data_IF_420973992020
#
_entry.id   IF_420973992020
#
_cell.length_a   1.000
_cell.length_b   1.000
_cell.length_c   1.000
_cell.angle_alpha   90.00
_cell.angle_beta   90.00
_cell.angle_gamma   90.00
#
_symmetry.space_group_name_H-M   'P 1'
#
loop_
_entity.id
_entity.type
_entity.pdbx_description
1 polymer ?
2 non-polymer ?
3 non-polymer ?
4 water ?
#
# COMPACT_ATOMS: atom_id res chain seq x y z
N UNK A 18 0.91 -26.67 -2.63
CA UNK A 18 1.71 -25.73 -1.85
C UNK A 18 1.83 -26.13 -0.38
N UNK A 19 2.53 -25.29 0.37
CA UNK A 19 2.65 -25.41 1.83
C UNK A 19 3.15 -26.76 2.34
N UNK A 20 4.39 -27.13 1.97
CA UNK A 20 4.97 -28.42 2.38
C UNK A 20 5.05 -28.57 3.90
N UNK A 21 5.04 -29.82 4.38
CA UNK A 21 5.04 -30.10 5.81
C UNK A 21 6.45 -30.20 6.36
N UNK A 22 7.41 -30.45 5.48
CA UNK A 22 8.78 -30.69 5.92
C UNK A 22 9.78 -29.79 5.19
N UNK A 23 9.41 -28.52 4.99
CA UNK A 23 10.31 -27.55 4.40
C UNK A 23 11.57 -27.37 5.28
N UNK A 24 12.75 -27.41 4.67
CA UNK A 24 13.99 -27.21 5.41
C UNK A 24 14.34 -25.72 5.49
N UNK A 25 13.98 -25.10 6.62
CA UNK A 25 14.26 -23.70 6.88
C UNK A 25 15.67 -23.45 7.43
N UNK A 26 16.41 -24.54 7.67
CA UNK A 26 17.79 -24.44 8.17
C UNK A 26 18.80 -24.31 7.04
N UNK A 27 18.76 -23.16 6.36
CA UNK A 27 19.59 -22.90 5.19
C UNK A 27 21.08 -22.75 5.53
N UNK A 28 21.94 -23.39 4.75
CA UNK A 28 23.37 -23.24 4.92
C UNK A 28 23.90 -22.45 3.74
N UNK A 29 23.08 -22.32 2.69
CA UNK A 29 23.45 -21.51 1.52
C UNK A 29 22.26 -20.70 0.99
N UNK A 30 22.55 -19.67 0.21
CA UNK A 30 21.51 -18.99 -0.52
C UNK A 30 21.26 -17.58 -0.06
N UNK A 31 20.37 -16.88 -0.76
CA UNK A 31 20.03 -15.51 -0.42
C UNK A 31 18.52 -15.30 -0.38
N UNK A 32 18.07 -14.34 0.44
CA UNK A 32 16.65 -14.20 0.76
C UNK A 32 16.28 -12.72 0.76
N UNK A 33 15.19 -12.38 0.07
CA UNK A 33 14.76 -10.98 -0.04
C UNK A 33 13.29 -10.82 0.34
N UNK A 34 12.95 -9.64 0.87
CA UNK A 34 11.56 -9.24 1.07
C UNK A 34 11.03 -8.71 -0.26
N UNK A 35 9.80 -9.08 -0.62
CA UNK A 35 9.14 -8.46 -1.77
C UNK A 35 7.93 -7.71 -1.24
N UNK A 36 7.85 -6.41 -1.50
CA UNK A 36 6.64 -5.67 -1.13
C UNK A 36 5.78 -5.45 -2.38
N UNK A 37 4.65 -6.14 -2.44
CA UNK A 37 3.75 -6.05 -3.58
C UNK A 37 2.77 -4.89 -3.43
N UNK A 38 2.56 -4.16 -4.53
CA UNK A 38 1.65 -3.00 -4.53
C UNK A 38 0.20 -3.42 -4.41
N UNK A 39 -0.11 -4.62 -4.88
CA UNK A 39 -1.50 -5.07 -4.94
C UNK A 39 -1.62 -6.57 -4.76
N UNK A 40 -2.76 -7.00 -4.22
CA UNK A 40 -3.08 -8.42 -4.15
C UNK A 40 -3.28 -8.98 -5.57
N UNK A 41 -3.67 -8.10 -6.49
CA UNK A 41 -3.76 -8.48 -7.90
C UNK A 41 -2.42 -9.02 -8.44
N UNK A 42 -1.30 -8.42 -8.05
CA UNK A 42 0.00 -8.89 -8.50
C UNK A 42 0.33 -10.26 -7.94
N UNK A 43 -0.09 -10.50 -6.70
CA UNK A 43 0.11 -11.81 -6.08
C UNK A 43 -0.68 -12.90 -6.82
N UNK A 44 -1.95 -12.65 -7.11
CA UNK A 44 -2.77 -13.60 -7.84
C UNK A 44 -2.16 -13.88 -9.22
N UNK A 45 -1.82 -12.82 -9.96
CA UNK A 45 -1.15 -13.01 -11.24
C UNK A 45 0.14 -13.85 -11.11
N UNK A 46 0.94 -13.57 -10.09
CA UNK A 46 2.22 -14.26 -9.92
C UNK A 46 2.02 -15.74 -9.61
N UNK A 47 1.01 -16.03 -8.82
CA UNK A 47 0.74 -17.41 -8.44
C UNK A 47 0.20 -18.20 -9.64
N UNK A 48 -0.60 -17.53 -10.46
CA UNK A 48 -1.23 -18.17 -11.62
C UNK A 48 -0.23 -18.43 -12.76
N UNK A 49 0.69 -17.52 -12.98
CA UNK A 49 1.60 -17.63 -14.13
C UNK A 49 3.05 -17.88 -13.77
N UNK A 50 3.33 -17.96 -12.46
CA UNK A 50 4.68 -18.23 -11.97
C UNK A 50 5.74 -17.27 -12.46
N UNK A 51 5.41 -15.98 -12.41
CA UNK A 51 6.37 -14.95 -12.77
C UNK A 51 6.30 -13.86 -11.73
N UNK A 52 7.27 -12.96 -11.74
CA UNK A 52 7.21 -11.78 -10.91
C UNK A 52 7.91 -10.67 -11.63
N UNK A 53 7.62 -9.44 -11.25
CA UNK A 53 8.38 -8.29 -11.73
C UNK A 53 8.45 -7.27 -10.61
N UNK A 54 9.65 -6.73 -10.40
CA UNK A 54 9.86 -5.69 -9.40
C UNK A 54 10.14 -4.38 -10.15
N UNK A 55 10.59 -3.36 -9.43
CA UNK A 55 11.05 -2.13 -10.07
C UNK A 55 12.36 -2.43 -10.79
N UNK A 56 12.81 -1.50 -11.61
CA UNK A 56 14.10 -1.63 -12.30
C UNK A 56 15.23 -1.93 -11.32
N UNK A 57 15.30 -1.10 -10.29
CA UNK A 57 16.31 -1.23 -9.26
C UNK A 57 16.17 -2.60 -8.58
N UNK A 58 14.94 -2.98 -8.24
CA UNK A 58 14.68 -4.26 -7.60
C UNK A 58 15.03 -5.44 -8.49
N UNK A 59 14.58 -5.40 -9.74
CA UNK A 59 14.94 -6.42 -10.72
C UNK A 59 16.46 -6.63 -10.84
N UNK A 60 17.20 -5.52 -10.87
CA UNK A 60 18.66 -5.58 -10.99
C UNK A 60 19.26 -6.27 -9.78
N UNK A 61 18.76 -5.91 -8.60
CA UNK A 61 19.29 -6.47 -7.37
C UNK A 61 19.01 -7.97 -7.31
N UNK A 62 17.81 -8.37 -7.72
CA UNK A 62 17.43 -9.78 -7.74
C UNK A 62 18.20 -10.58 -8.80
N UNK A 63 18.41 -9.97 -9.96
CA UNK A 63 19.13 -10.59 -11.07
C UNK A 63 20.56 -10.91 -10.66
N UNK A 64 21.24 -9.93 -10.06
CA UNK A 64 22.62 -10.12 -9.59
C UNK A 64 22.72 -11.24 -8.59
N UNK A 65 21.75 -11.30 -7.66
CA UNK A 65 21.78 -12.35 -6.65
C UNK A 65 21.54 -13.72 -7.27
N UNK A 66 20.59 -13.81 -8.21
CA UNK A 66 20.29 -15.09 -8.85
C UNK A 66 21.49 -15.62 -9.63
N UNK A 67 22.11 -14.73 -10.42
CA UNK A 67 23.26 -15.07 -11.23
C UNK A 67 24.46 -15.45 -10.36
N UNK A 68 24.67 -14.72 -9.27
CA UNK A 68 25.74 -15.01 -8.32
C UNK A 68 25.68 -16.44 -7.86
N UNK A 69 24.47 -16.88 -7.52
CA UNK A 69 24.28 -18.21 -6.96
C UNK A 69 24.72 -19.31 -7.93
N UNK A 70 24.60 -19.03 -9.23
CA UNK A 70 25.00 -19.98 -10.27
C UNK A 70 24.36 -21.36 -10.12
N UNK A 71 23.19 -21.41 -9.47
CA UNK A 71 22.46 -22.65 -9.30
C UNK A 71 22.95 -23.55 -8.18
N UNK A 72 23.81 -23.04 -7.30
CA UNK A 72 24.37 -23.85 -6.23
C UNK A 72 23.72 -23.52 -4.87
N UNK A 73 22.59 -22.81 -4.94
CA UNK A 73 21.78 -22.52 -3.78
C UNK A 73 20.60 -21.65 -4.17
N UNK A 74 19.56 -21.62 -3.33
CA UNK A 74 18.28 -20.97 -3.65
C UNK A 74 18.25 -19.44 -3.44
N UNK A 75 17.45 -18.73 -4.23
CA UNK A 75 17.06 -17.37 -3.88
C UNK A 75 15.58 -17.39 -3.48
N UNK A 76 15.32 -17.13 -2.21
CA UNK A 76 13.95 -17.08 -1.70
C UNK A 76 13.39 -15.67 -1.65
N UNK A 77 12.09 -15.57 -1.84
CA UNK A 77 11.40 -14.28 -1.89
C UNK A 77 10.28 -14.33 -0.85
N UNK A 78 10.28 -13.38 0.09
CA UNK A 78 9.27 -13.37 1.13
C UNK A 78 8.26 -12.25 0.83
N UNK A 79 7.04 -12.63 0.45
CA UNK A 79 6.05 -11.69 -0.09
C UNK A 79 5.11 -11.12 0.94
N UNK A 80 4.85 -9.82 0.81
CA UNK A 80 3.90 -9.13 1.65
C UNK A 80 3.26 -8.00 0.84
N UNK A 81 1.93 -7.91 0.84
CA UNK A 81 1.26 -6.80 0.15
C UNK A 81 1.24 -5.53 1.01
N UNK A 82 1.65 -4.41 0.43
CA UNK A 82 1.63 -3.10 1.08
C UNK A 82 0.31 -2.84 1.81
N UNK A 83 0.42 -2.47 3.08
CA UNK A 83 -0.75 -2.09 3.85
C UNK A 83 -1.53 -3.24 4.43
N UNK A 84 -1.11 -4.48 4.16
CA UNK A 84 -1.88 -5.65 4.57
C UNK A 84 -1.58 -6.06 6.01
N UNK A 85 -0.41 -5.67 6.51
CA UNK A 85 -0.02 -6.07 7.86
C UNK A 85 0.27 -7.55 8.01
N UNK A 86 0.46 -8.26 6.89
CA UNK A 86 0.89 -9.67 6.94
C UNK A 86 1.76 -10.08 5.75
N UNK A 87 2.40 -11.24 5.87
CA UNK A 87 3.08 -11.86 4.74
C UNK A 87 2.10 -12.81 4.07
N UNK A 88 2.24 -13.02 2.76
CA UNK A 88 1.26 -13.87 2.07
C UNK A 88 1.87 -15.12 1.45
N UNK A 89 3.20 -15.22 1.51
CA UNK A 89 3.85 -16.43 1.05
C UNK A 89 5.33 -16.31 0.77
N UNK A 90 5.86 -17.36 0.14
CA UNK A 90 7.27 -17.51 -0.11
C UNK A 90 7.36 -18.19 -1.45
N UNK A 91 8.24 -17.69 -2.30
CA UNK A 91 8.49 -18.26 -3.60
C UNK A 91 9.99 -18.40 -3.79
N UNK A 92 10.39 -19.27 -4.71
CA UNK A 92 11.79 -19.35 -5.08
C UNK A 92 11.99 -18.75 -6.47
N UNK A 93 13.02 -17.94 -6.63
CA UNK A 93 13.34 -17.36 -7.94
C UNK A 93 13.89 -18.48 -8.85
N UNK A 94 13.39 -18.56 -10.07
CA UNK A 94 13.68 -19.72 -10.92
C UNK A 94 14.27 -19.37 -12.28
N UNK A 95 14.63 -18.10 -12.49
CA UNK A 95 15.26 -17.67 -13.73
C UNK A 95 15.94 -16.33 -13.51
N UNK A 96 16.85 -15.94 -14.40
CA UNK A 96 17.36 -14.57 -14.39
C UNK A 96 16.23 -13.68 -14.92
N UNK A 97 16.38 -12.36 -14.83
CA UNK A 97 15.30 -11.51 -15.35
C UNK A 97 15.50 -11.18 -16.83
N UNK A 98 14.39 -11.19 -17.57
CA UNK A 98 14.36 -10.66 -18.92
C UNK A 98 13.80 -9.26 -18.78
N UNK A 99 14.59 -8.24 -19.10
CA UNK A 99 14.13 -6.84 -19.01
C UNK A 99 13.31 -6.42 -20.21
N UNK A 100 13.36 -7.22 -21.26
CA UNK A 100 12.77 -6.83 -22.53
C UNK A 100 11.36 -7.42 -22.71
N UNK A 101 10.36 -6.76 -22.10
CA UNK A 101 9.00 -7.32 -22.10
C UNK A 101 7.92 -6.29 -22.42
N UNK A 102 6.72 -6.79 -22.67
CA UNK A 102 5.52 -5.98 -22.69
C UNK A 102 5.35 -5.21 -21.37
N UNK A 103 4.86 -3.99 -21.46
CA UNK A 103 4.48 -3.20 -20.31
C UNK A 103 3.07 -3.57 -19.88
N UNK A 104 2.67 -3.10 -18.70
CA UNK A 104 1.28 -3.19 -18.28
C UNK A 104 0.82 -4.59 -17.89
N UNK A 105 1.76 -5.50 -17.67
CA UNK A 105 1.39 -6.80 -17.13
C UNK A 105 1.00 -6.66 -15.66
N UNK A 106 1.56 -5.64 -14.99
CA UNK A 106 1.38 -5.50 -13.55
C UNK A 106 0.56 -4.27 -13.14
N UNK A 107 0.27 -4.16 -11.84
CA UNK A 107 -0.58 -3.06 -11.33
C UNK A 107 0.10 -1.69 -11.50
N UNK A 108 1.43 -1.67 -11.45
CA UNK A 108 2.14 -0.46 -11.86
C UNK A 108 2.38 -0.64 -13.36
N UNK A 109 1.54 0.00 -14.18
CA UNK A 109 1.41 -0.40 -15.59
C UNK A 109 2.61 -0.06 -16.49
N UNK A 110 3.52 0.76 -15.98
CA UNK A 110 4.72 1.10 -16.72
C UNK A 110 5.84 0.05 -16.57
N UNK A 111 5.71 -0.79 -15.55
CA UNK A 111 6.75 -1.78 -15.25
C UNK A 111 7.01 -2.78 -16.40
N UNK A 112 8.28 -2.93 -16.74
CA UNK A 112 8.72 -3.97 -17.67
C UNK A 112 9.72 -4.90 -16.97
N UNK A 113 9.78 -6.15 -17.42
CA UNK A 113 10.66 -7.14 -16.84
C UNK A 113 9.90 -8.34 -16.35
N UNK A 114 10.57 -9.47 -16.27
CA UNK A 114 9.94 -10.72 -15.89
C UNK A 114 11.01 -11.72 -15.45
N UNK A 115 10.74 -12.45 -14.36
CA UNK A 115 11.53 -13.65 -14.03
C UNK A 115 10.59 -14.74 -13.55
N UNK A 116 10.98 -16.00 -13.70
CA UNK A 116 10.11 -17.10 -13.24
C UNK A 116 10.25 -17.29 -11.73
N UNK A 117 9.16 -17.70 -11.09
CA UNK A 117 9.22 -18.02 -9.68
C UNK A 117 8.51 -19.35 -9.48
N UNK A 118 8.83 -20.03 -8.38
CA UNK A 118 8.05 -21.18 -7.96
C UNK A 118 7.49 -20.88 -6.58
N UNK A 119 6.17 -20.82 -6.47
CA UNK A 119 5.57 -20.57 -5.17
C UNK A 119 5.68 -21.81 -4.28
N UNK A 120 6.10 -21.61 -3.04
CA UNK A 120 6.29 -22.72 -2.13
C UNK A 120 5.23 -22.60 -1.03
N UNK A 121 5.20 -21.46 -0.37
CA UNK A 121 4.14 -21.16 0.59
C UNK A 121 3.18 -20.11 0.05
N UNK A 122 1.90 -20.42 0.16
CA UNK A 122 0.84 -19.46 -0.11
C UNK A 122 -0.06 -19.50 1.12
N UNK A 123 0.18 -18.56 2.04
CA UNK A 123 -0.59 -18.47 3.26
C UNK A 123 -0.33 -17.13 3.97
N UNK A 124 -1.32 -16.65 4.71
CA UNK A 124 -1.20 -15.36 5.36
C UNK A 124 -0.58 -15.52 6.74
N UNK A 125 0.52 -14.81 7.00
CA UNK A 125 1.14 -14.84 8.32
C UNK A 125 1.23 -13.42 8.85
N UNK A 126 0.54 -13.13 9.97
CA UNK A 126 0.46 -11.76 10.52
C UNK A 126 1.83 -11.21 10.92
N UNK A 127 2.06 -9.91 10.69
CA UNK A 127 3.32 -9.25 11.04
C UNK A 127 3.68 -9.38 12.52
N UNK A 128 2.65 -9.53 13.36
CA UNK A 128 2.84 -9.71 14.80
C UNK A 128 3.70 -10.94 15.13
N UNK A 129 3.66 -11.96 14.27
CA UNK A 129 4.44 -13.19 14.45
C UNK A 129 5.92 -13.04 14.09
N UNK A 130 6.23 -12.02 13.29
CA UNK A 130 7.57 -11.87 12.72
C UNK A 130 8.28 -10.63 13.22
N UNK A 131 7.52 -9.73 13.84
CA UNK A 131 8.03 -8.38 14.12
C UNK A 131 9.23 -8.33 15.07
N UNK A 132 9.47 -9.39 15.83
CA UNK A 132 10.61 -9.37 16.75
C UNK A 132 11.94 -9.79 16.09
N UNK A 133 11.87 -10.17 14.83
CA UNK A 133 13.09 -10.43 14.07
C UNK A 133 13.59 -9.14 13.45
N UNK A 134 14.82 -8.75 13.80
CA UNK A 134 15.41 -7.52 13.34
C UNK A 134 16.54 -7.77 12.35
N UNK A 135 16.72 -6.83 11.41
CA UNK A 135 17.74 -6.95 10.38
C UNK A 135 18.92 -6.02 10.69
N UNK A 136 20.04 -6.61 11.11
CA UNK A 136 21.22 -5.87 11.49
C UNK A 136 21.80 -5.11 10.32
N UNK A 137 21.44 -5.52 9.11
CA UNK A 137 21.92 -4.82 7.94
C UNK A 137 21.00 -3.67 7.54
N UNK A 138 19.89 -3.52 8.25
CA UNK A 138 18.97 -2.41 7.98
C UNK A 138 18.69 -1.67 9.27
N UNK A 139 19.78 -1.19 9.89
CA UNK A 139 19.72 -0.38 11.11
C UNK A 139 18.91 -1.03 12.21
N UNK A 140 18.94 -2.35 12.24
CA UNK A 140 18.27 -3.16 13.26
C UNK A 140 16.76 -3.00 13.29
N UNK A 141 16.18 -2.63 12.16
CA UNK A 141 14.72 -2.50 12.04
C UNK A 141 14.03 -3.85 11.98
N UNK A 142 12.77 -3.91 12.46
CA UNK A 142 12.02 -5.17 12.35
C UNK A 142 11.91 -5.60 10.88
N UNK A 143 11.96 -6.91 10.64
CA UNK A 143 11.88 -7.44 9.27
C UNK A 143 10.54 -7.02 8.62
N UNK A 144 9.51 -6.87 9.45
CA UNK A 144 8.19 -6.45 9.00
C UNK A 144 8.08 -4.96 8.54
N UNK A 145 9.13 -4.17 8.76
CA UNK A 145 9.17 -2.79 8.29
C UNK A 145 10.03 -2.63 7.04
N UNK A 146 10.33 -3.74 6.39
CA UNK A 146 11.27 -3.72 5.27
C UNK A 146 10.62 -3.11 4.02
N UNK A 147 11.45 -2.52 3.16
CA UNK A 147 11.01 -2.11 1.84
C UNK A 147 11.26 -3.22 0.81
N UNK A 148 10.73 -3.02 -0.40
CA UNK A 148 10.86 -3.98 -1.51
C UNK A 148 12.31 -4.34 -1.83
N UNK A 149 12.61 -5.64 -1.89
CA UNK A 149 13.95 -6.19 -2.19
C UNK A 149 15.01 -5.96 -1.11
N UNK A 150 14.57 -5.61 0.09
CA UNK A 150 15.48 -5.62 1.24
C UNK A 150 16.03 -7.05 1.39
N UNK A 151 17.36 -7.21 1.39
CA UNK A 151 17.91 -8.55 1.60
C UNK A 151 17.91 -8.87 3.10
N UNK A 152 17.78 -10.15 3.42
CA UNK A 152 17.68 -10.59 4.80
C UNK A 152 18.90 -11.46 5.14
N UNK A 153 19.62 -11.12 6.23
CA UNK A 153 20.74 -11.95 6.70
C UNK A 153 20.28 -13.38 6.88
N UNK A 154 21.08 -14.33 6.39
CA UNK A 154 20.65 -15.74 6.40
C UNK A 154 20.20 -16.24 7.77
N UNK A 155 20.86 -15.81 8.84
CA UNK A 155 20.48 -16.31 10.16
C UNK A 155 19.09 -15.79 10.59
N UNK A 156 18.72 -14.59 10.12
CA UNK A 156 17.38 -14.08 10.41
C UNK A 156 16.35 -14.69 9.45
N UNK A 157 16.75 -14.92 8.20
CA UNK A 157 15.89 -15.58 7.21
C UNK A 157 15.42 -16.97 7.66
N UNK A 158 16.31 -17.67 8.38
CA UNK A 158 15.98 -18.98 8.94
C UNK A 158 14.85 -18.86 9.94
N UNK A 159 14.90 -17.82 10.77
CA UNK A 159 13.89 -17.64 11.80
C UNK A 159 12.53 -17.32 11.17
N UNK A 160 12.53 -16.49 10.12
CA UNK A 160 11.30 -16.14 9.42
C UNK A 160 10.70 -17.36 8.74
N UNK A 161 11.55 -18.13 8.06
CA UNK A 161 11.07 -19.27 7.29
C UNK A 161 10.46 -20.31 8.21
N UNK A 162 11.07 -20.46 9.39
CA UNK A 162 10.56 -21.40 10.39
C UNK A 162 9.15 -21.01 10.87
N UNK A 163 8.97 -19.72 11.16
CA UNK A 163 7.67 -19.22 11.61
C UNK A 163 6.60 -19.33 10.51
N UNK A 164 6.95 -18.94 9.29
CA UNK A 164 6.00 -19.02 8.17
C UNK A 164 5.59 -20.48 7.89
N UNK A 165 6.56 -21.39 7.92
CA UNK A 165 6.30 -22.81 7.67
C UNK A 165 5.36 -23.39 8.71
N UNK A 166 5.58 -22.96 9.96
CA UNK A 166 4.89 -23.55 11.11
C UNK A 166 3.59 -22.85 11.49
N UNK A 167 3.36 -21.64 10.97
CA UNK A 167 2.17 -20.89 11.38
C UNK A 167 0.86 -21.56 10.96
N UNK A 168 -0.04 -21.74 11.92
CA UNK A 168 -1.41 -22.20 11.66
C UNK A 168 -2.38 -21.13 12.13
N UNK B 18 -15.77 10.82 -14.18
CA UNK B 18 -15.20 11.66 -13.14
C UNK B 18 -14.61 12.95 -13.70
N UNK B 19 -13.80 13.62 -12.88
CA UNK B 19 -13.09 14.85 -13.25
C UNK B 19 -13.97 15.89 -13.93
N UNK B 20 -14.90 16.48 -13.16
CA UNK B 20 -15.85 17.44 -13.73
C UNK B 20 -15.11 18.68 -14.20
N UNK B 21 -15.67 19.36 -15.18
CA UNK B 21 -15.21 20.71 -15.48
C UNK B 21 -16.15 21.61 -14.70
N UNK B 22 -15.65 22.76 -14.26
CA UNK B 22 -16.43 23.69 -13.45
C UNK B 22 -16.89 23.07 -12.10
N UNK B 23 -15.94 22.50 -11.36
CA UNK B 23 -16.15 22.18 -9.94
C UNK B 23 -15.89 23.44 -9.12
N UNK B 24 -16.84 23.84 -8.29
CA UNK B 24 -16.66 25.05 -7.47
C UNK B 24 -15.81 24.79 -6.23
N UNK B 25 -14.54 25.18 -6.29
CA UNK B 25 -13.62 25.07 -5.17
C UNK B 25 -13.75 26.24 -4.17
N UNK B 26 -14.65 27.18 -4.46
CA UNK B 26 -14.85 28.35 -3.61
C UNK B 26 -15.82 28.11 -2.45
N UNK B 27 -15.40 27.26 -1.51
CA UNK B 27 -16.27 26.79 -0.43
C UNK B 27 -16.58 27.87 0.60
N UNK B 28 -17.86 27.96 0.98
CA UNK B 28 -18.30 28.92 1.98
C UNK B 28 -18.68 28.17 3.25
N UNK B 29 -18.94 26.88 3.11
CA UNK B 29 -19.24 26.03 4.25
C UNK B 29 -18.58 24.67 4.03
N UNK B 30 -18.56 23.84 5.07
CA UNK B 30 -18.10 22.48 4.91
C UNK B 30 -16.82 22.15 5.66
N UNK B 31 -16.40 20.90 5.60
CA UNK B 31 -15.14 20.50 6.22
C UNK B 31 -14.36 19.55 5.29
N UNK B 32 -13.03 19.60 5.39
CA UNK B 32 -12.15 18.92 4.43
C UNK B 32 -11.05 18.19 5.18
N UNK B 33 -10.81 16.93 4.81
CA UNK B 33 -9.82 16.07 5.48
C UNK B 33 -8.88 15.40 4.48
N UNK B 34 -7.63 15.20 4.91
CA UNK B 34 -6.67 14.41 4.19
C UNK B 34 -6.95 12.94 4.49
N UNK B 35 -6.96 12.09 3.47
CA UNK B 35 -7.00 10.63 3.70
C UNK B 35 -5.64 10.06 3.27
N UNK B 36 -4.97 9.37 4.18
CA UNK B 36 -3.69 8.72 3.87
C UNK B 36 -3.86 7.21 3.91
N UNK B 37 -3.62 6.55 2.77
CA UNK B 37 -3.84 5.12 2.66
C UNK B 37 -2.57 4.34 2.31
N UNK B 38 -2.35 3.21 2.98
CA UNK B 38 -1.24 2.31 2.62
C UNK B 38 -1.58 1.38 1.46
N UNK B 39 -2.84 1.37 1.01
CA UNK B 39 -3.27 0.37 0.04
C UNK B 39 -3.96 0.92 -1.21
N UNK B 40 -3.37 0.70 -2.39
CA UNK B 40 -4.09 1.05 -3.61
C UNK B 40 -5.26 0.09 -3.85
N UNK B 41 -5.19 -1.10 -3.24
CA UNK B 41 -6.32 -2.04 -3.26
C UNK B 41 -7.53 -1.40 -2.56
N UNK B 42 -7.30 -0.79 -1.40
CA UNK B 42 -8.37 -0.03 -0.72
C UNK B 42 -8.95 1.08 -1.62
N UNK B 43 -8.07 1.83 -2.27
CA UNK B 43 -8.50 2.87 -3.22
C UNK B 43 -9.41 2.33 -4.33
N UNK B 44 -8.96 1.27 -5.00
CA UNK B 44 -9.72 0.68 -6.09
C UNK B 44 -11.07 0.18 -5.61
N UNK B 45 -11.08 -0.46 -4.45
CA UNK B 45 -12.34 -0.92 -3.86
C UNK B 45 -13.26 0.26 -3.59
N UNK B 46 -12.70 1.35 -3.07
CA UNK B 46 -13.48 2.53 -2.72
C UNK B 46 -14.09 3.17 -3.97
N UNK B 47 -13.30 3.24 -5.03
CA UNK B 47 -13.83 3.75 -6.29
C UNK B 47 -14.91 2.82 -6.86
N UNK B 48 -14.70 1.51 -6.74
CA UNK B 48 -15.66 0.56 -7.33
C UNK B 48 -17.00 0.48 -6.60
N UNK B 49 -16.97 0.59 -5.28
CA UNK B 49 -18.19 0.42 -4.50
C UNK B 49 -18.64 1.70 -3.77
N UNK B 50 -17.88 2.78 -3.91
CA UNK B 50 -18.24 4.05 -3.28
C UNK B 50 -18.37 3.94 -1.78
N UNK B 51 -17.36 3.32 -1.16
CA UNK B 51 -17.34 3.23 0.29
C UNK B 51 -15.92 3.50 0.76
N UNK B 52 -15.77 3.80 2.04
CA UNK B 52 -14.44 3.97 2.60
C UNK B 52 -14.44 3.50 4.04
N UNK B 53 -13.26 3.24 4.57
CA UNK B 53 -13.10 2.94 5.99
C UNK B 53 -11.74 3.48 6.43
N UNK B 54 -11.69 4.07 7.62
CA UNK B 54 -10.42 4.51 8.19
C UNK B 54 -10.08 3.64 9.41
N UNK B 55 -9.09 4.06 10.19
CA UNK B 55 -8.88 3.45 11.49
C UNK B 55 -10.11 3.76 12.36
N UNK B 56 -10.15 3.21 13.57
CA UNK B 56 -11.23 3.53 14.50
C UNK B 56 -11.18 5.02 14.89
N UNK B 57 -9.97 5.49 15.18
CA UNK B 57 -9.78 6.91 15.49
C UNK B 57 -10.15 7.79 14.28
N UNK B 58 -9.77 7.35 13.09
CA UNK B 58 -10.09 8.08 11.86
C UNK B 58 -11.60 8.14 11.62
N UNK B 59 -12.24 6.99 11.63
CA UNK B 59 -13.69 6.90 11.47
C UNK B 59 -14.46 7.80 12.44
N UNK B 60 -14.01 7.86 13.69
CA UNK B 60 -14.71 8.63 14.74
C UNK B 60 -14.61 10.11 14.46
N UNK B 61 -13.46 10.52 13.96
CA UNK B 61 -13.26 11.91 13.56
C UNK B 61 -14.11 12.28 12.35
N UNK B 62 -14.11 11.43 11.32
CA UNK B 62 -14.90 11.74 10.13
C UNK B 62 -16.39 11.71 10.42
N UNK B 63 -16.82 10.73 11.22
CA UNK B 63 -18.23 10.60 11.59
C UNK B 63 -18.70 11.86 12.32
N UNK B 64 -17.92 12.33 13.29
CA UNK B 64 -18.27 13.51 14.06
C UNK B 64 -18.44 14.73 13.15
N UNK B 65 -17.52 14.89 12.20
CA UNK B 65 -17.62 15.98 11.23
C UNK B 65 -18.84 15.86 10.34
N UNK B 66 -19.11 14.66 9.81
CA UNK B 66 -20.27 14.46 8.95
C UNK B 66 -21.58 14.71 9.69
N UNK B 67 -21.66 14.20 10.91
CA UNK B 67 -22.88 14.35 11.71
C UNK B 67 -23.14 15.81 12.05
N UNK B 68 -22.08 16.53 12.38
CA UNK B 68 -22.15 17.95 12.73
C UNK B 68 -22.60 18.82 11.56
N UNK B 69 -22.30 18.37 10.34
CA UNK B 69 -22.65 19.14 9.16
C UNK B 69 -24.14 19.15 8.87
N UNK B 70 -24.85 18.11 9.31
CA UNK B 70 -26.27 17.91 9.01
C UNK B 70 -26.68 18.18 7.56
N UNK B 71 -25.77 17.91 6.63
CA UNK B 71 -26.03 18.18 5.23
C UNK B 71 -26.27 19.64 4.87
N UNK B 72 -25.77 20.55 5.69
CA UNK B 72 -25.85 21.98 5.36
C UNK B 72 -24.55 22.46 4.70
N UNK B 73 -23.68 21.50 4.40
CA UNK B 73 -22.44 21.74 3.67
C UNK B 73 -21.71 20.41 3.57
N UNK B 74 -20.80 20.28 2.58
CA UNK B 74 -20.16 19.00 2.24
C UNK B 74 -18.99 18.63 3.16
N UNK B 75 -18.66 17.35 3.22
CA UNK B 75 -17.38 16.90 3.80
C UNK B 75 -16.57 16.32 2.64
N UNK B 76 -15.44 16.95 2.32
CA UNK B 76 -14.58 16.48 1.23
C UNK B 76 -13.36 15.75 1.78
N UNK B 77 -12.93 14.71 1.06
CA UNK B 77 -11.82 13.87 1.48
C UNK B 77 -10.77 13.86 0.39
N UNK B 78 -9.52 14.20 0.75
CA UNK B 78 -8.45 14.35 -0.22
C UNK B 78 -7.51 13.13 -0.11
N UNK B 79 -7.51 12.28 -1.14
CA UNK B 79 -6.85 10.96 -1.05
C UNK B 79 -5.40 10.95 -1.59
N UNK B 80 -4.51 10.35 -0.81
CA UNK B 80 -3.14 10.08 -1.23
C UNK B 80 -2.64 8.72 -0.73
N UNK B 81 -2.07 7.91 -1.63
CA UNK B 81 -1.44 6.66 -1.18
C UNK B 81 -0.05 6.93 -0.60
N UNK B 82 0.18 6.51 0.64
CA UNK B 82 1.44 6.71 1.33
C UNK B 82 2.66 6.37 0.48
N UNK B 83 3.62 7.29 0.40
CA UNK B 83 4.86 7.06 -0.31
C UNK B 83 4.76 7.06 -1.82
N UNK B 84 3.60 7.45 -2.36
CA UNK B 84 3.46 7.50 -3.80
C UNK B 84 3.88 8.86 -4.35
N UNK B 85 4.11 9.82 -3.44
CA UNK B 85 4.51 11.16 -3.84
C UNK B 85 3.41 11.97 -4.52
N UNK B 86 2.19 11.45 -4.54
CA UNK B 86 1.08 12.19 -5.16
C UNK B 86 -0.29 11.95 -4.52
N UNK B 87 -1.25 12.82 -4.86
CA UNK B 87 -2.64 12.64 -4.49
C UNK B 87 -3.34 11.96 -5.66
N UNK B 88 -4.39 11.18 -5.37
CA UNK B 88 -5.01 10.36 -6.42
C UNK B 88 -6.48 10.69 -6.63
N UNK B 89 -7.03 11.59 -5.82
CA UNK B 89 -8.38 12.05 -6.08
C UNK B 89 -9.09 12.70 -4.91
N UNK B 90 -10.36 13.02 -5.15
CA UNK B 90 -11.19 13.74 -4.20
C UNK B 90 -12.52 13.02 -4.13
N UNK B 91 -13.01 12.77 -2.93
CA UNK B 91 -14.36 12.22 -2.75
C UNK B 91 -15.15 13.04 -1.73
N UNK B 92 -16.47 12.99 -1.83
CA UNK B 92 -17.34 13.55 -0.79
C UNK B 92 -17.89 12.43 0.09
N UNK B 93 -17.90 12.65 1.40
CA UNK B 93 -18.55 11.74 2.34
C UNK B 93 -20.07 11.80 2.15
N UNK B 94 -20.74 10.65 2.04
CA UNK B 94 -22.16 10.63 1.72
C UNK B 94 -23.04 9.90 2.73
N UNK B 95 -22.45 9.51 3.85
CA UNK B 95 -23.23 8.91 4.93
C UNK B 95 -22.42 8.96 6.20
N UNK B 96 -23.09 8.71 7.32
CA UNK B 96 -22.39 8.54 8.59
C UNK B 96 -21.75 7.16 8.60
N UNK B 97 -20.90 6.90 9.59
CA UNK B 97 -20.16 5.66 9.65
C UNK B 97 -21.02 4.55 10.30
N UNK B 98 -21.07 3.39 9.65
CA UNK B 98 -21.67 2.19 10.25
C UNK B 98 -20.51 1.35 10.73
N UNK B 99 -20.40 1.20 12.06
CA UNK B 99 -19.28 0.50 12.68
C UNK B 99 -19.48 -1.00 12.73
N UNK B 100 -20.73 -1.44 12.53
CA UNK B 100 -21.08 -2.84 12.68
C UNK B 100 -21.14 -3.55 11.34
N UNK B 101 -19.98 -3.98 10.88
CA UNK B 101 -19.82 -4.54 9.55
C UNK B 101 -19.00 -5.81 9.59
N UNK B 102 -19.05 -6.56 8.51
CA UNK B 102 -18.14 -7.67 8.26
C UNK B 102 -16.71 -7.14 8.24
N UNK B 103 -15.79 -7.93 8.81
CA UNK B 103 -14.37 -7.62 8.75
C UNK B 103 -13.78 -8.11 7.43
N UNK B 104 -12.50 -7.85 7.21
CA UNK B 104 -11.80 -8.39 6.06
C UNK B 104 -12.11 -7.72 4.73
N UNK B 105 -12.88 -6.64 4.74
CA UNK B 105 -13.16 -5.89 3.52
C UNK B 105 -11.93 -5.10 3.05
N UNK B 106 -11.09 -4.68 4.00
CA UNK B 106 -9.99 -3.76 3.69
C UNK B 106 -8.63 -4.43 3.89
N UNK B 107 -7.57 -3.81 3.37
CA UNK B 107 -6.23 -4.40 3.47
C UNK B 107 -5.84 -4.73 4.90
N UNK B 108 -6.19 -3.86 5.83
CA UNK B 108 -6.13 -4.23 7.24
C UNK B 108 -7.36 -5.09 7.52
N UNK B 109 -7.18 -6.40 7.54
CA UNK B 109 -8.35 -7.31 7.56
C UNK B 109 -9.17 -7.31 8.85
N UNK B 110 -8.69 -6.63 9.87
CA UNK B 110 -9.40 -6.49 11.13
C UNK B 110 -10.34 -5.29 11.17
N UNK B 111 -10.18 -4.37 10.21
CA UNK B 111 -11.01 -3.16 10.18
C UNK B 111 -12.48 -3.49 10.00
N UNK B 112 -13.29 -2.97 10.89
CA UNK B 112 -14.74 -2.98 10.71
C UNK B 112 -15.14 -1.51 10.52
N UNK B 113 -16.20 -1.28 9.77
CA UNK B 113 -16.66 0.07 9.56
C UNK B 113 -16.80 0.39 8.09
N UNK B 114 -17.73 1.28 7.79
CA UNK B 114 -18.01 1.63 6.42
C UNK B 114 -18.78 2.93 6.42
N UNK B 115 -18.43 3.80 5.46
CA UNK B 115 -19.31 4.90 5.10
C UNK B 115 -19.31 5.10 3.57
N UNK B 116 -20.40 5.66 3.05
CA UNK B 116 -20.55 5.95 1.63
C UNK B 116 -19.75 7.18 1.25
N UNK B 117 -19.18 7.15 0.04
CA UNK B 117 -18.51 8.30 -0.52
C UNK B 117 -18.99 8.47 -1.95
N UNK B 118 -18.81 9.67 -2.50
CA UNK B 118 -18.96 9.85 -3.94
C UNK B 118 -17.65 10.40 -4.50
N UNK B 119 -17.00 9.62 -5.35
CA UNK B 119 -15.75 10.06 -5.96
C UNK B 119 -16.08 11.14 -6.97
N UNK B 120 -15.35 12.24 -6.88
CA UNK B 120 -15.57 13.38 -7.76
C UNK B 120 -14.38 13.47 -8.69
N UNK B 121 -13.19 13.58 -8.13
CA UNK B 121 -11.97 13.55 -8.92
C UNK B 121 -11.23 12.23 -8.70
N UNK B 122 -10.92 11.55 -9.79
CA UNK B 122 -9.96 10.44 -9.78
C UNK B 122 -8.84 10.79 -10.75
N UNK B 123 -7.70 11.22 -10.21
CA UNK B 123 -6.59 11.70 -11.04
C UNK B 123 -5.34 11.90 -10.20
N UNK B 124 -4.17 11.70 -10.81
CA UNK B 124 -2.89 11.85 -10.11
C UNK B 124 -2.42 13.32 -10.11
N UNK B 125 -2.07 13.82 -8.93
CA UNK B 125 -1.57 15.19 -8.76
C UNK B 125 -0.34 15.14 -7.85
N UNK B 126 0.82 15.53 -8.38
CA UNK B 126 2.10 15.44 -7.64
C UNK B 126 2.15 16.30 -6.37
N UNK B 127 2.86 15.83 -5.35
CA UNK B 127 2.99 16.59 -4.10
C UNK B 127 3.76 17.90 -4.26
N UNK B 128 4.55 17.97 -5.34
CA UNK B 128 5.26 19.20 -5.69
C UNK B 128 4.27 20.33 -5.93
N UNK B 129 3.15 20.01 -6.58
CA UNK B 129 2.10 20.99 -6.87
C UNK B 129 1.41 21.55 -5.62
N UNK B 130 1.63 20.93 -4.46
CA UNK B 130 0.83 21.23 -3.28
C UNK B 130 1.62 21.54 -2.01
N UNK B 131 2.91 21.25 -2.02
CA UNK B 131 3.69 21.28 -0.77
C UNK B 131 3.87 22.66 -0.14
N UNK B 132 3.68 23.71 -0.92
CA UNK B 132 3.85 25.07 -0.39
C UNK B 132 2.62 25.57 0.40
N UNK B 133 1.57 24.77 0.39
CA UNK B 133 0.39 25.04 1.21
C UNK B 133 0.58 24.45 2.61
N UNK B 134 0.53 25.31 3.62
CA UNK B 134 0.81 24.88 4.99
C UNK B 134 -0.42 24.95 5.88
N UNK B 135 -0.47 24.09 6.89
CA UNK B 135 -1.64 24.03 7.75
C UNK B 135 -1.33 24.60 9.13
N UNK B 136 -1.92 25.75 9.42
CA UNK B 136 -1.62 26.46 10.65
C UNK B 136 -2.17 25.69 11.83
N UNK B 137 -3.12 24.81 11.57
CA UNK B 137 -3.63 23.96 12.66
C UNK B 137 -2.70 22.77 12.93
N UNK B 138 -1.75 22.56 12.03
CA UNK B 138 -0.77 21.48 12.19
C UNK B 138 0.66 21.99 12.12
N UNK B 139 1.03 22.83 13.09
CA UNK B 139 2.41 23.32 13.24
C UNK B 139 3.00 23.89 11.95
N UNK B 140 2.14 24.47 11.12
CA UNK B 140 2.53 25.05 9.81
C UNK B 140 3.23 24.07 8.86
N UNK B 141 3.05 22.77 9.12
CA UNK B 141 3.60 21.73 8.24
C UNK B 141 2.91 21.74 6.88
N UNK B 142 3.64 21.38 5.81
CA UNK B 142 3.04 21.35 4.47
C UNK B 142 1.88 20.36 4.41
N UNK B 143 0.90 20.62 3.54
CA UNK B 143 -0.32 19.82 3.49
C UNK B 143 0.02 18.38 3.04
N UNK B 144 1.08 18.27 2.25
CA UNK B 144 1.58 17.00 1.74
C UNK B 144 2.25 16.12 2.80
N UNK B 145 2.46 16.68 3.99
CA UNK B 145 3.08 15.94 5.09
C UNK B 145 2.04 15.56 6.14
N UNK B 146 0.78 15.56 5.76
CA UNK B 146 -0.29 15.25 6.71
C UNK B 146 -0.39 13.74 6.98
N UNK B 147 -0.92 13.39 8.15
CA UNK B 147 -1.27 12.01 8.44
C UNK B 147 -2.77 11.82 8.17
N UNK B 148 -3.22 10.57 8.24
CA UNK B 148 -4.61 10.21 7.97
C UNK B 148 -5.63 11.00 8.80
N UNK B 149 -6.64 11.54 8.13
CA UNK B 149 -7.69 12.37 8.74
C UNK B 149 -7.23 13.71 9.36
N UNK B 150 -6.09 14.21 8.91
CA UNK B 150 -5.66 15.56 9.27
C UNK B 150 -6.72 16.54 8.71
N UNK B 151 -7.33 17.36 9.56
CA UNK B 151 -8.32 18.30 9.00
C UNK B 151 -7.63 19.50 8.37
N UNK B 152 -8.22 20.04 7.30
CA UNK B 152 -7.65 21.16 6.60
C UNK B 152 -8.50 22.43 6.77
N UNK B 153 -7.86 23.53 7.24
CA UNK B 153 -8.52 24.86 7.29
C UNK B 153 -9.10 25.21 5.93
N UNK B 154 -10.32 25.74 5.94
CA UNK B 154 -11.07 25.96 4.71
C UNK B 154 -10.38 26.84 3.67
N UNK B 155 -9.67 27.87 4.12
CA UNK B 155 -9.00 28.77 3.16
C UNK B 155 -7.83 28.04 2.47
N UNK B 156 -7.22 27.11 3.18
CA UNK B 156 -6.16 26.27 2.63
C UNK B 156 -6.76 25.18 1.72
N UNK B 157 -7.86 24.59 2.18
CA UNK B 157 -8.59 23.61 1.39
C UNK B 157 -8.99 24.14 0.00
N UNK B 158 -9.41 25.40 -0.07
CA UNK B 158 -9.79 26.01 -1.35
C UNK B 158 -8.62 26.04 -2.33
N UNK B 159 -7.43 26.29 -1.80
CA UNK B 159 -6.22 26.30 -2.61
C UNK B 159 -5.87 24.88 -3.11
N UNK B 160 -5.90 23.88 -2.23
CA UNK B 160 -5.64 22.49 -2.65
C UNK B 160 -6.61 22.07 -3.77
N UNK B 161 -7.90 22.31 -3.57
CA UNK B 161 -8.92 21.85 -4.50
C UNK B 161 -8.83 22.54 -5.87
N UNK B 162 -8.54 23.84 -5.89
CA UNK B 162 -8.27 24.53 -7.15
C UNK B 162 -7.15 23.84 -7.92
N UNK B 163 -6.03 23.57 -7.24
CA UNK B 163 -4.88 22.93 -7.88
C UNK B 163 -5.20 21.52 -8.41
N UNK B 164 -5.85 20.70 -7.59
CA UNK B 164 -6.26 19.35 -8.02
C UNK B 164 -7.21 19.42 -9.22
N UNK B 165 -8.21 20.31 -9.14
CA UNK B 165 -9.24 20.38 -10.17
C UNK B 165 -8.70 20.85 -11.53
N UNK B 166 -7.75 21.77 -11.51
CA UNK B 166 -7.24 22.32 -12.76
C UNK B 166 -5.96 21.65 -13.26
N UNK B 167 -5.31 20.85 -12.41
CA UNK B 167 -4.06 20.19 -12.80
C UNK B 167 -4.22 19.36 -14.09
N UNK B 168 -3.19 19.41 -14.93
CA UNK B 168 -3.19 18.70 -16.21
C UNK B 168 -1.75 18.36 -16.62
X LIG C 1 -7.00 -11.39 -16.34
X LIG C 1 -6.39 -10.12 -16.31
X LIG C 1 -5.85 -12.34 -16.60
X LIG C 1 -4.71 -11.52 -16.71
X LIG C 1 -5.65 -13.31 -15.44
X LIG C 1 -5.25 -14.55 -16.00
X LIG D 1 3.51 10.69 1.40
X LIG D 1 3.52 9.53 2.22
X LIG D 1 4.48 10.54 0.23
X LIG D 1 3.74 10.19 -0.95
X LIG E 1 0.23 30.74 7.14
X LIG E 1 0.14 30.37 8.53
X LIG E 1 -1.14 31.16 6.62
X LIG E 1 -0.98 32.13 5.56
#
# INVERSE_FOLDING_TARGET
GSSEPHPVLEKLRSINNYNPKDFDWNLKHGRVFIIKSYSEDDIHRSIKYNIWCSTEHGNKRLDAAYRSMNGKGPVYLLFSVNGSGHFCGVAEMKSAVDYNTCAGVWSQDKWKGRFDVRWIFVKDVPNSQLRHIRLENNENKPVTNSRDTQEVPLEKAKQVLKIIASYKHTTSI
GSSEPHPVLEKLRSINNYNPKDFDWNLKHGRVFIIKSYSEDDIHRSIKYNIWCSTEHGNKRLDAAYRSMNGKGPVYLLFSVNGSGHFCGVAEMKSAVDYNTCAGVWSQDKWKGRFDVRWIFVKDVPNSQLRHIRLENNENKPVTNSRDTQEVPLEKAKQVLKIIASYKHTTSI
GOL C1 O1 C2 O2 C3 O3
EDO C1 O1 C2 O2
EDO C1 O1 C2 O2
#
